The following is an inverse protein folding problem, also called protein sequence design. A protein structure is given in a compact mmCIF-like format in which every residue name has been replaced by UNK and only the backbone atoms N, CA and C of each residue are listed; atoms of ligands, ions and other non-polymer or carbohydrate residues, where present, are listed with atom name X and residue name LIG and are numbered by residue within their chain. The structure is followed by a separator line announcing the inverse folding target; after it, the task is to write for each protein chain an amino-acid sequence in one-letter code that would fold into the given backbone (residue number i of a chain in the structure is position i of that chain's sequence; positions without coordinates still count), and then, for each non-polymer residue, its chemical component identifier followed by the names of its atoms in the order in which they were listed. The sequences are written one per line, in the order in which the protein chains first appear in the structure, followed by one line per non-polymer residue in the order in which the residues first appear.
data_IF_985916336859
#
_entry.id   IF_985916336859
#
_cell.length_a   1.000
_cell.length_b   1.000
_cell.length_c   1.000
_cell.angle_alpha   90.00
_cell.angle_beta   90.00
_cell.angle_gamma   90.00
#
_symmetry.space_group_name_H-M   'P 1'
#
loop_
_entity.id
_entity.type
_entity.pdbx_description
1 polymer ?
#
# COMPACT_ATOMS: atom_id res chain seq x y z
N UNK A 1 45.57 41.69 49.54
CA UNK A 1 44.63 40.69 49.32
C UNK A 1 43.90 40.49 47.92
N UNK A 2 44.36 40.42 46.51
CA UNK A 2 43.55 40.72 45.29
C UNK A 2 43.30 39.99 45.25
N UNK A 3 41.69 39.28 45.11
CA UNK A 3 40.45 38.55 44.50
C UNK A 3 40.22 38.93 43.27
N UNK A 4 40.41 37.81 42.67
CA UNK A 4 40.27 37.84 40.98
C UNK A 4 38.94 36.91 40.88
N UNK A 5 37.91 37.30 40.52
CA UNK A 5 36.33 37.01 40.03
C UNK A 5 36.64 36.17 38.43
N UNK A 6 36.96 34.98 38.33
CA UNK A 6 37.11 34.40 36.93
C UNK A 6 35.77 34.22 36.40
N UNK A 7 34.85 34.89 36.35
CA UNK A 7 33.74 34.73 35.83
C UNK A 7 33.54 33.91 33.77
N UNK A 8 33.02 32.49 34.63
CA UNK A 8 32.86 31.44 33.55
C UNK A 8 31.69 31.84 32.39
N UNK A 9 32.18 32.68 31.63
CA UNK A 9 31.19 32.55 30.28
C UNK A 9 30.47 31.25 29.96
N UNK A 10 29.43 30.71 30.27
CA UNK A 10 28.82 29.18 29.56
C UNK A 10 28.05 30.05 28.54
N UNK A 11 28.83 29.57 27.69
CA UNK A 11 27.90 29.75 26.18
C UNK A 11 27.40 28.20 25.60
N UNK A 12 26.04 28.92 25.89
CA UNK A 12 24.87 27.83 25.38
C UNK A 12 24.63 27.47 24.01
N UNK A 13 25.51 26.78 23.38
CA UNK A 13 25.28 26.38 21.87
C UNK A 13 24.32 26.07 21.65
N UNK A 14 23.02 26.33 21.48
CA UNK A 14 21.89 25.97 20.58
C UNK A 14 22.22 25.30 19.30
N UNK A 15 21.96 24.13 19.17
CA UNK A 15 21.83 23.21 18.32
C UNK A 15 20.81 23.62 17.46
N UNK A 16 20.63 23.89 16.46
CA UNK A 16 19.59 23.67 15.90
C UNK A 16 18.75 22.26 15.86
N UNK A 17 17.92 22.21 16.30
CA UNK A 17 16.70 20.81 16.17
C UNK A 17 16.56 20.82 14.76
N UNK A 18 17.08 20.24 13.90
CA UNK A 18 16.10 20.26 12.45
C UNK A 18 14.99 19.34 12.77
N UNK A 19 14.10 19.99 12.93
CA UNK A 19 12.77 19.34 12.87
C UNK A 19 12.65 18.31 11.94
N UNK A 20 12.50 17.47 12.33
CA UNK A 20 12.47 16.11 11.45
C UNK A 20 11.24 16.16 10.80
N UNK A 21 10.69 16.49 9.40
CA UNK A 21 9.56 16.32 8.61
C UNK A 21 8.76 14.94 8.81
N UNK A 22 8.44 14.65 9.51
CA UNK A 22 8.21 13.42 10.35
C UNK A 22 6.35 13.25 9.63
N UNK A 23 6.31 14.53 8.54
CA UNK A 23 4.81 14.27 7.60
C UNK A 23 4.91 14.95 5.75
N UNK A 24 4.14 14.45 5.56
CA UNK A 24 4.03 14.41 3.92
C UNK A 24 3.43 13.40 3.41
N UNK A 25 3.43 13.41 2.11
CA UNK A 25 2.86 12.84 0.93
C UNK A 25 3.79 11.79 0.15
N UNK A 26 3.91 10.61 -0.25
CA UNK A 26 4.51 10.10 -1.09
C UNK A 26 3.49 8.53 -1.95
N UNK A 27 3.95 8.99 -3.81
CA UNK A 27 3.35 8.85 -4.53
C UNK A 27 3.67 6.87 -4.95
N UNK A 28 3.03 6.09 -4.86
CA UNK A 28 3.43 4.66 -5.07
C UNK A 28 3.07 4.70 -6.11
N UNK A 29 3.45 3.64 -7.38
CA UNK A 29 3.49 3.34 -8.39
C UNK A 29 3.66 1.25 -8.12
N UNK A 30 1.63 0.75 -8.15
CA UNK A 30 1.59 -0.24 -7.63
C UNK A 30 1.61 -1.28 -8.91
N UNK A 31 2.00 -2.28 -9.35
CA UNK A 31 2.30 -2.47 -11.01
C UNK A 31 2.68 -4.45 -10.37
N UNK A 32 1.31 -4.70 -10.91
CA UNK A 32 1.27 -5.98 -10.94
C UNK A 32 1.45 -6.76 -12.22
N UNK A 33 2.34 -8.00 -11.93
CA UNK A 33 2.39 -9.11 -13.03
C UNK A 33 0.92 -9.74 -13.79
N UNK A 34 0.00 -9.66 -14.45
CA UNK A 34 0.02 -10.90 -15.01
C UNK A 34 -0.39 -11.84 -15.41
N UNK A 35 0.52 -11.91 -16.24
CA UNK A 35 1.24 -13.22 -16.82
C UNK A 35 1.52 -14.23 -15.69
N UNK A 36 2.27 -13.83 -14.51
CA UNK A 36 2.49 -14.52 -13.37
C UNK A 36 1.55 -15.45 -12.58
N UNK A 37 0.03 -14.77 -12.81
CA UNK A 37 -1.22 -15.43 -12.59
C UNK A 37 -1.95 -15.65 -13.07
N UNK A 38 -1.33 -15.47 -14.63
CA UNK A 38 -1.97 -16.27 -15.85
C UNK A 38 -2.71 -17.77 -15.80
N UNK A 39 -4.40 -17.68 -15.35
CA UNK A 39 -4.90 -19.67 -15.15
C UNK A 39 -3.84 -20.19 -16.52
N UNK A 40 -3.82 -21.32 -16.54
CA UNK A 40 -3.05 -22.38 -17.71
C UNK A 40 -4.39 -22.03 -18.64
N UNK A 41 -5.33 -21.95 -18.44
CA UNK A 41 -6.52 -22.12 -19.61
C UNK A 41 -6.93 -20.22 -20.62
N UNK A 42 -5.73 -19.52 -19.76
CA UNK A 42 -5.69 -18.11 -20.64
C UNK A 42 -4.03 -18.07 -21.40
N UNK A 43 -3.02 -18.75 -21.27
CA UNK A 43 -1.65 -19.07 -21.37
C UNK A 43 -1.67 -18.47 -23.13
N UNK A 44 -2.75 -19.44 -23.70
CA UNK A 44 -2.79 -18.95 -24.89
C UNK A 44 -3.19 -18.27 -25.79
N UNK A 45 -3.83 -16.75 -24.55
CA UNK A 45 -4.29 -15.85 -25.10
C UNK A 45 -3.01 -14.96 -24.42
N UNK A 46 -1.86 -14.92 -23.68
CA UNK A 46 -0.79 -14.14 -22.96
C UNK A 46 -0.56 -13.25 -24.07
N UNK A 47 0.08 -13.05 -25.28
CA UNK A 47 0.31 -12.36 -26.18
C UNK A 47 -0.61 -10.96 -26.37
N UNK A 48 -2.15 -11.55 -26.03
CA UNK A 48 -3.68 -10.22 -26.36
C UNK A 48 -3.21 -9.40 -24.92
N UNK A 49 -2.74 -9.97 -23.51
CA UNK A 49 -3.37 -9.77 -22.13
C UNK A 49 -1.88 -8.77 -21.71
N UNK A 50 -1.94 -7.39 -21.50
CA UNK A 50 -0.68 -6.74 -20.56
C UNK A 50 -0.60 -7.62 -20.02
N UNK A 51 0.87 -7.58 -19.90
CA UNK A 51 2.34 -8.24 -18.84
C UNK A 51 1.91 -7.62 -17.59
N UNK A 52 1.56 -5.97 -17.46
CA UNK A 52 1.98 -5.36 -16.47
C UNK A 52 -0.02 -4.78 -16.25
N UNK A 53 -0.19 -4.82 -14.95
CA UNK A 53 -1.18 -3.55 -14.38
C UNK A 53 -0.79 -2.77 -13.44
N UNK A 54 -1.33 -1.18 -14.32
CA UNK A 54 -0.26 -0.56 -12.82
C UNK A 54 -1.37 0.57 -12.55
N UNK A 55 -1.21 0.89 -11.28
CA UNK A 55 -1.87 1.62 -10.43
C UNK A 55 -1.28 2.48 -9.52
N UNK A 56 -1.48 4.34 -9.54
CA UNK A 56 -0.89 5.27 -8.65
C UNK A 56 -1.54 4.80 -7.14
N UNK A 57 -0.84 5.10 -6.24
CA UNK A 57 -1.26 5.11 -4.72
C UNK A 57 -0.66 6.31 -4.10
N UNK A 58 -1.18 6.62 -3.21
CA UNK A 58 -0.94 7.86 -2.51
C UNK A 58 -1.14 7.36 -1.39
N UNK A 59 -0.22 8.00 0.20
CA UNK A 59 0.36 7.69 1.34
C UNK A 59 0.14 9.03 1.89
N UNK A 60 -0.83 9.60 2.92
CA UNK A 60 -0.21 10.79 3.40
C UNK A 60 -0.07 10.32 5.06
N UNK A 61 0.81 10.46 5.72
CA UNK A 61 1.14 10.58 6.85
C UNK A 61 1.83 11.58 7.61
N UNK A 62 1.86 11.63 8.95
CA UNK A 62 2.29 12.08 10.14
C UNK A 62 3.24 11.58 10.96
N UNK A 63 3.16 11.89 12.06
CA UNK A 63 3.85 11.16 13.81
C UNK A 63 2.67 10.50 14.43
N UNK A 64 1.36 10.60 14.00
CA UNK A 64 0.65 9.97 14.83
C UNK A 64 -0.48 9.23 13.78
N UNK A 65 -0.59 9.42 12.08
CA UNK A 65 -1.30 8.05 11.75
C UNK A 65 -1.39 8.65 10.03
N UNK A 66 -1.81 7.44 9.70
CA UNK A 66 -1.08 7.39 7.82
C UNK A 66 -2.56 7.27 7.07
N UNK A 67 -2.85 7.08 5.86
CA UNK A 67 -3.68 6.58 4.94
C UNK A 67 -2.97 6.71 3.82
N UNK A 68 -3.18 5.12 3.44
CA UNK A 68 -3.22 4.67 2.40
C UNK A 68 -4.41 4.90 1.00
N UNK A 69 -4.25 5.17 -0.18
CA UNK A 69 -5.70 5.03 -1.12
C UNK A 69 -4.92 4.72 -2.35
N UNK A 70 -5.93 4.81 -3.08
CA UNK A 70 -5.91 5.27 -4.28
C UNK A 70 -5.61 6.47 -4.40
N UNK A 71 -4.59 6.99 -5.97
CA UNK A 71 -4.59 8.22 -6.02
C UNK A 71 -5.51 8.75 -7.08
N UNK A 72 -6.24 9.66 -6.64
CA UNK A 72 -6.96 10.26 -7.54
C UNK A 72 -6.78 10.49 -9.06
N UNK A 73 -7.52 9.92 -9.95
CA UNK A 73 -6.68 10.37 -11.36
C UNK A 73 -7.06 11.99 -11.60
N UNK A 74 -6.06 12.61 -12.11
CA UNK A 74 -5.87 14.16 -12.65
C UNK A 74 -7.06 14.19 -13.92
N UNK A 75 -7.78 15.24 -13.72
CA UNK A 75 -8.29 15.62 -15.64
C UNK A 75 -7.24 15.10 -16.92
N UNK A 76 -6.65 15.52 -16.84
CA UNK A 76 -5.79 14.94 -18.25
C UNK A 76 -6.01 13.26 -17.71
N UNK A 77 -5.88 13.15 -16.98
CA UNK A 77 -5.54 11.13 -17.21
C UNK A 77 -6.98 11.07 -17.14
N UNK A 78 -7.42 11.37 -16.77
CA UNK A 78 -9.27 10.56 -17.19
C UNK A 78 -9.67 11.68 -18.68
N UNK A 79 -8.93 12.44 -19.24
CA UNK A 79 -8.85 12.77 -20.80
C UNK A 79 -8.63 11.90 -21.88
N UNK A 80 -7.03 11.60 -21.61
CA UNK A 80 -6.66 10.66 -22.07
C UNK A 80 -7.25 8.85 -21.84
N UNK A 81 -7.96 8.62 -21.27
CA UNK A 81 -8.97 7.60 -21.14
C UNK A 81 -10.00 7.43 -21.66
N UNK A 82 -10.49 8.63 -22.35
CA UNK A 82 -12.04 8.78 -22.82
C UNK A 82 -11.54 9.06 -24.44
N UNK A 83 -10.46 9.66 -24.84
CA UNK A 83 -9.85 9.38 -26.03
C UNK A 83 -9.68 8.18 -26.18
N UNK A 84 -8.89 7.26 -25.67
CA UNK A 84 -8.69 5.67 -25.86
C UNK A 84 -9.87 4.64 -26.06
N UNK A 85 -10.87 5.08 -25.52
CA UNK A 85 -12.35 4.63 -25.30
C UNK A 85 -13.54 5.21 -26.86
N UNK A 86 -12.85 5.58 -27.70
CA UNK A 86 -12.94 6.26 -29.20
C UNK A 86 -14.30 4.74 -29.25
N UNK A 87 -15.43 5.38 -29.91
CA UNK A 87 -16.74 5.33 -30.21
C UNK A 87 -16.50 3.81 -30.73
N UNK A 88 -17.03 2.61 -30.68
CA UNK A 88 -17.69 1.22 -30.57
C UNK A 88 -17.79 -0.06 -29.62
N UNK A 89 -17.10 0.23 -28.64
CA UNK A 89 -17.06 -1.00 -27.55
C UNK A 89 -18.08 -0.22 -26.29
N UNK A 90 -18.96 -0.36 -26.46
CA UNK A 90 -19.54 -0.65 -24.79
C UNK A 90 -19.43 -2.46 -24.26
N UNK A 91 -18.12 -2.53 -23.92
CA UNK A 91 -17.66 -3.20 -23.56
C UNK A 91 -18.81 -3.57 -21.90
N UNK A 92 -19.57 -4.45 -22.23
CA UNK A 92 -20.39 -5.73 -21.56
C UNK A 92 -19.01 -5.60 -20.34
N UNK A 93 -18.71 -4.56 -19.64
CA UNK A 93 -17.35 -4.93 -18.43
C UNK A 93 -17.81 -5.80 -17.87
N UNK A 94 -16.82 -6.92 -17.39
CA UNK A 94 -17.59 -8.01 -17.08
C UNK A 94 -17.73 -7.63 -15.36
N UNK A 95 -18.77 -8.34 -15.05
CA UNK A 95 -19.53 -8.11 -13.90
C UNK A 95 -17.72 -8.84 -12.65
N UNK A 96 -17.00 -8.60 -12.55
CA UNK A 96 -15.81 -9.17 -12.01
C UNK A 96 -14.54 -8.41 -12.52
N UNK A 97 -14.66 -7.43 -11.69
CA UNK A 97 -13.05 -6.80 -11.75
C UNK A 97 -12.88 -5.53 -11.79
N UNK A 98 -14.02 -4.40 -12.12
CA UNK A 98 -14.43 -3.36 -12.78
C UNK A 98 -14.90 -2.63 -11.25
N UNK A 99 -15.25 -3.11 -10.14
CA UNK A 99 -15.33 -1.86 -9.14
C UNK A 99 -14.48 -1.08 -8.67
N UNK A 100 -14.35 0.18 -8.45
CA UNK A 100 -14.13 1.32 -8.30
C UNK A 100 -13.38 0.52 -6.94
N UNK A 101 -12.03 0.66 -6.53
CA UNK A 101 -11.67 -0.40 -5.84
C UNK A 101 -11.28 0.68 -4.77
N UNK A 102 -11.86 2.13 -3.97
CA UNK A 102 -11.84 2.93 -3.39
C UNK A 102 -11.20 2.59 -2.24
N UNK A 103 -10.60 1.21 -2.18
CA UNK A 103 -9.72 0.94 -1.09
C UNK A 103 -8.95 2.13 0.33
N UNK A 104 -9.18 2.18 1.02
CA UNK A 104 -8.24 2.89 1.96
C UNK A 104 -7.96 2.24 2.99
N UNK A 105 -6.19 2.40 3.72
CA UNK A 105 -5.97 1.41 4.60
C UNK A 105 -5.29 2.79 5.68
N UNK A 106 -6.41 3.02 7.03
CA UNK A 106 -6.12 4.17 7.92
C UNK A 106 -5.13 3.36 9.34
N UNK A 107 -4.17 4.13 9.40
CA UNK A 107 -3.42 3.40 10.51
C UNK A 107 -3.52 4.70 11.40
N UNK A 108 -3.84 4.50 13.04
CA UNK A 108 -3.16 5.49 13.93
C UNK A 108 -2.03 4.66 15.01
N UNK A 109 -1.17 5.13 15.02
CA UNK A 109 0.28 4.63 15.39
C UNK A 109 0.31 5.05 16.99
N UNK A 110 -0.65 5.95 17.34
CA UNK A 110 -0.60 6.21 18.81
C UNK A 110 -1.48 4.77 19.46
N UNK A 111 -2.69 4.90 18.64
CA UNK A 111 -3.80 3.83 19.27
C UNK A 111 -3.21 2.28 18.84
N UNK A 112 -2.28 2.38 17.81
CA UNK A 112 -1.80 0.99 17.66
C UNK A 112 -2.47 0.47 16.62
N UNK A 113 -4.01 0.78 16.25
CA UNK A 113 -5.27 0.06 15.31
C UNK A 113 -5.11 0.62 13.89
N UNK A 114 -5.51 -0.45 13.49
CA UNK A 114 -5.76 -0.19 11.69
C UNK A 114 -7.17 -0.46 11.48
N UNK A 115 -8.00 0.23 10.24
CA UNK A 115 -8.83 0.49 9.69
C UNK A 115 -8.83 0.26 8.20
N UNK A 116 -9.23 -0.36 7.28
CA UNK A 116 -9.40 -0.73 6.39
C UNK A 116 -11.00 -0.57 5.72
N UNK A 117 -10.84 0.73 5.09
CA UNK A 117 -12.16 0.68 4.03
C UNK A 117 -12.05 -0.10 2.71
N UNK A 118 -13.00 -0.98 2.30
CA UNK A 118 -12.85 -1.79 1.57
C UNK A 118 -14.34 -2.08 0.85
N UNK A 119 -14.76 -2.47 -0.47
CA UNK A 119 -15.51 -2.70 -0.99
C UNK A 119 -15.55 -3.87 -1.96
N UNK A 120 -16.65 -5.02 -1.27
CA UNK A 120 -16.35 -6.27 -1.72
C UNK A 120 -17.81 -6.56 -2.72
N UNK A 121 -18.05 -7.36 -3.66
CA UNK A 121 -19.01 -7.27 -4.03
C UNK A 121 -20.22 -6.57 -3.91
N UNK A 122 -19.73 -5.20 -4.10
CA UNK A 122 -21.10 -4.20 -3.98
C UNK A 122 -21.26 -3.88 -2.43
N UNK A 123 -20.31 -4.68 -1.59
CA UNK A 123 -20.69 -4.15 -0.26
C UNK A 123 -19.68 -3.45 0.45
N UNK A 124 -19.79 -2.47 1.60
CA UNK A 124 -19.17 -1.87 1.94
C UNK A 124 -18.34 -2.41 2.88
N UNK A 125 -16.80 -1.93 3.59
CA UNK A 125 -16.68 -3.10 4.87
C UNK A 125 -15.87 -2.20 5.44
N UNK A 126 -15.74 -2.34 6.62
CA UNK A 126 -14.65 -1.47 7.56
C UNK A 126 -13.99 -2.14 8.40
N UNK A 127 -12.87 -2.51 8.04
CA UNK A 127 -12.44 -4.04 8.64
C UNK A 127 -11.33 -3.00 9.74
N UNK A 128 -11.72 -3.61 11.22
CA UNK A 128 -10.70 -3.07 12.71
C UNK A 128 -9.82 -4.43 12.83
N UNK A 129 -8.94 -3.81 12.73
CA UNK A 129 -7.61 -4.59 13.08
C UNK A 129 -6.52 -3.64 14.03
N UNK A 130 -5.85 -4.90 14.84
CA UNK A 130 -4.88 -4.32 15.77
C UNK A 130 -3.56 -4.20 14.49
N UNK A 131 -2.37 -3.61 15.09
CA UNK A 131 -1.33 -3.27 14.07
C UNK A 131 0.08 -4.66 14.65
N UNK A 132 0.08 -5.53 14.41
CA UNK A 132 0.75 -6.43 14.27
C UNK A 132 1.81 -6.31 13.24
N UNK A 133 3.02 -6.05 13.55
CA UNK A 133 4.05 -6.43 12.63
C UNK A 133 4.75 -7.38 12.08
N UNK A 134 5.06 -8.03 10.81
CA UNK A 134 6.01 -8.93 10.59
C UNK A 134 6.98 -9.09 11.06
N UNK A 135 7.39 -10.05 11.28
CA UNK A 135 9.10 -10.18 11.67
C UNK A 135 10.07 -10.30 10.37
N UNK A 136 10.11 -9.30 10.27
CA UNK A 136 11.51 -8.42 9.11
C UNK A 136 12.56 -8.85 9.55
N UNK A 137 13.05 -9.56 8.83
CA UNK A 137 14.78 -9.96 8.83
C UNK A 137 15.42 -8.83 8.13
N UNK A 138 16.02 -8.00 8.59
CA UNK A 138 16.78 -6.75 8.05
C UNK A 138 18.37 -7.26 7.59
N UNK A 139 18.08 -6.95 6.58
CA UNK A 139 19.95 -7.58 5.84
C UNK A 139 20.50 -6.47 5.74
N UNK A 140 21.85 -6.81 5.77
CA UNK A 140 22.86 -5.54 5.25
C UNK A 140 22.88 -4.77 3.53
N UNK A 141 22.43 -5.20 3.62
CA UNK A 141 21.88 -4.65 1.75
C UNK A 141 21.25 -3.53 1.94
N UNK A 142 22.18 -2.38 0.95
CA UNK A 142 21.42 -0.59 0.83
C UNK A 142 21.45 -0.52 -1.02
N UNK A 143 20.31 0.01 -0.58
CA UNK A 143 19.99 0.42 -2.64
C UNK A 143 19.38 2.13 -2.59
N UNK A 144 19.31 2.92 -3.17
CA UNK A 144 18.84 3.91 -3.62
C UNK A 144 17.56 3.81 -4.39
N UNK A 145 16.57 4.35 -3.75
CA UNK A 145 15.27 4.56 -3.93
C UNK A 145 15.30 5.88 -4.34
N UNK A 146 14.73 6.62 -5.40
CA UNK A 146 14.58 8.34 -5.61
C UNK A 146 15.71 8.52 -4.91
N UNK A 147 15.68 9.47 -4.35
CA UNK A 147 16.76 10.37 -3.19
C UNK A 147 17.36 9.70 -2.23
N UNK A 148 16.70 8.89 -1.75
CA UNK A 148 16.51 7.97 -0.05
C UNK A 148 17.41 6.62 -0.12
N UNK A 149 18.56 6.75 0.56
CA UNK A 149 19.43 5.87 1.24
C UNK A 149 18.29 4.65 1.61
N UNK A 150 18.45 3.34 1.00
CA UNK A 150 17.41 2.34 1.51
C UNK A 150 18.06 0.92 2.20
N UNK A 151 17.80 0.37 3.24
CA UNK A 151 17.77 -0.48 3.70
C UNK A 151 17.12 -1.81 3.06
N UNK A 152 17.39 -3.25 3.25
CA UNK A 152 16.69 -4.44 2.73
C UNK A 152 16.52 -4.75 3.84
N UNK A 153 15.26 -5.19 4.07
CA UNK A 153 14.03 -6.37 5.31
C UNK A 153 13.68 -7.78 4.57
N UNK A 154 13.21 -8.79 4.62
CA UNK A 154 12.49 -9.67 4.06
C UNK A 154 12.05 -10.37 4.75
N UNK A 155 10.36 -10.89 4.24
CA UNK A 155 9.55 -11.71 5.33
C UNK A 155 9.07 -12.90 4.25
N UNK A 156 9.35 -14.36 5.31
CA UNK A 156 8.95 -15.22 4.31
C UNK A 156 8.10 -16.36 5.34
N UNK A 157 7.28 -16.39 4.83
CA UNK A 157 5.87 -17.99 5.32
C UNK A 157 6.04 -18.87 4.10
N UNK A 158 5.15 -19.72 4.94
CA UNK A 158 4.65 -20.95 3.52
C UNK A 158 4.28 -20.64 2.52
N UNK A 159 3.71 -18.81 2.52
CA UNK A 159 2.39 -18.73 1.58
C UNK A 159 2.82 -17.24 0.66
N UNK A 160 3.71 -16.74 0.98
CA UNK A 160 4.49 -15.46 0.77
C UNK A 160 5.92 -15.24 0.91
N UNK A 161 6.72 -14.31 0.02
CA UNK A 161 7.94 -13.98 0.18
C UNK A 161 7.94 -12.59 -0.36
N UNK A 162 7.88 -11.55 0.80
CA UNK A 162 8.40 -10.38 0.49
C UNK A 162 9.65 -9.35 0.51
N UNK A 163 10.06 -8.73 -0.09
CA UNK A 163 11.26 -8.02 0.17
C UNK A 163 11.01 -6.17 0.07
N UNK A 164 11.32 -5.88 1.20
CA UNK A 164 11.04 -4.24 1.11
C UNK A 164 12.30 -3.42 1.32
N UNK A 165 12.42 -2.59 0.74
CA UNK A 165 13.54 -1.36 1.16
C UNK A 165 12.64 -0.02 1.74
N UNK A 166 13.47 -0.13 3.35
CA UNK A 166 12.98 1.12 3.93
C UNK A 166 13.95 2.06 4.01
N UNK A 167 13.38 3.37 4.68
CA UNK A 167 14.54 4.50 4.65
C UNK A 167 14.52 4.92 6.37
N UNK A 168 15.47 5.23 7.23
CA UNK A 168 15.56 5.48 8.53
C UNK A 168 15.20 7.04 8.11
N UNK A 169 15.58 7.97 6.94
CA UNK A 169 15.45 9.25 6.65
C UNK A 169 14.27 9.79 7.19
N UNK A 170 12.97 8.83 6.83
CA UNK A 170 11.57 9.02 7.27
C UNK A 170 11.41 8.60 8.46
N UNK A 171 11.75 8.88 9.84
CA UNK A 171 11.66 8.14 10.81
C UNK A 171 10.05 7.82 11.42
N UNK A 172 8.89 7.42 10.18
CA UNK A 172 8.19 7.27 10.67
C UNK A 172 7.56 5.59 9.69
N UNK A 173 7.12 4.47 10.98
CA UNK A 173 7.18 3.47 10.80
C UNK A 173 5.76 2.63 9.79
N UNK A 174 5.98 2.98 8.78
CA UNK A 174 5.04 2.90 7.75
C UNK A 174 5.47 3.07 5.91
N UNK A 175 4.49 2.26 5.26
CA UNK A 175 4.55 1.43 4.15
C UNK A 175 2.84 1.93 3.56
N UNK A 176 3.42 1.46 2.08
CA UNK A 176 2.12 0.79 1.49
C UNK A 176 1.13 -0.34 1.99
N UNK A 177 -0.04 -0.16 1.59
CA UNK A 177 -1.01 -0.70 2.46
C UNK A 177 -1.41 -0.94 3.96
N UNK A 178 -1.26 -2.15 4.73
CA UNK A 178 -0.75 -1.56 6.21
C UNK A 178 0.71 -2.17 6.62
N UNK A 179 1.36 -2.65 5.90
CA UNK A 179 3.12 -2.66 5.64
C UNK A 179 3.82 -1.82 6.90
N UNK A 180 3.82 -2.23 7.95
CA UNK A 180 4.56 -1.52 8.56
C UNK A 180 6.00 -2.39 9.95
N UNK A 181 6.82 -1.86 11.20
CA UNK A 181 7.18 -2.33 11.83
C UNK A 181 8.79 -2.74 11.82
N UNK A 182 8.70 -1.33 10.70
CA UNK A 182 10.33 -1.64 10.50
C UNK A 182 10.69 0.26 10.90
N UNK A 183 12.12 0.23 11.35
CA UNK A 183 12.83 1.63 11.73
C UNK A 183 12.74 2.96 10.61
N UNK A 184 11.61 2.63 10.21
CA UNK A 184 11.47 4.00 8.59
C UNK A 184 10.59 3.67 7.80
N UNK A 185 10.71 4.67 6.95
CA UNK A 185 9.35 4.50 5.65
C UNK A 185 9.77 3.57 4.90
N UNK A 186 9.00 2.79 4.62
CA UNK A 186 8.84 1.53 3.08
C UNK A 186 8.49 2.02 1.91
N UNK A 187 9.44 2.25 1.00
CA UNK A 187 9.71 3.04 -0.47
C UNK A 187 9.78 2.59 -1.41
N UNK A 188 9.91 0.91 -1.31
CA UNK A 188 9.97 -0.33 -2.14
C UNK A 188 9.20 -1.69 -1.37
N UNK A 189 8.55 -2.32 -2.31
CA UNK A 189 8.26 -3.49 -1.80
C UNK A 189 8.10 -4.15 -2.79
N UNK A 190 8.93 -5.83 -2.98
CA UNK A 190 8.95 -6.94 -3.88
C UNK A 190 7.86 -8.13 -3.37
N UNK A 191 7.03 -8.52 -4.00
CA UNK A 191 6.41 -9.78 -3.20
C UNK A 191 6.43 -10.47 -4.43
N UNK A 192 6.23 -12.34 -3.61
CA UNK A 192 7.00 -13.51 -4.83
C UNK A 192 8.14 -13.11 -5.66
N UNK A 193 8.81 -12.41 -6.12
CA UNK A 193 9.82 -12.17 -7.23
C UNK A 193 9.34 -11.40 -8.18
N UNK A 194 8.90 -10.30 -7.89
CA UNK A 194 8.07 -9.77 -9.13
C UNK A 194 6.79 -9.44 -9.42
N UNK A 195 5.76 -10.62 -9.10
CA UNK A 195 4.45 -11.14 -9.21
C UNK A 195 3.94 -9.70 -8.35
N UNK A 196 3.65 -8.71 -7.58
CA UNK A 196 3.86 -7.44 -7.45
C UNK A 196 4.88 -6.81 -7.01
N UNK A 197 5.01 -5.24 -7.50
CA UNK A 197 5.85 -4.23 -6.90
C UNK A 197 5.41 -3.12 -6.57
N UNK A 198 5.80 -2.57 -5.23
CA UNK A 198 5.17 -1.19 -5.17
C UNK A 198 6.25 -0.21 -4.85
N UNK A 199 6.43 0.49 -5.90
CA UNK A 199 7.56 1.62 -5.65
C UNK A 199 6.98 3.15 -5.43
N UNK A 200 7.66 3.82 -4.64
CA UNK A 200 7.75 5.42 -4.09
C UNK A 200 8.44 6.18 -5.68
N UNK A 201 7.73 6.61 -6.33
CA UNK A 201 8.15 7.31 -7.48
C UNK A 201 7.97 8.95 -7.16
N UNK A 202 7.33 9.92 -6.07
CA UNK A 202 7.37 10.59 -5.92
C UNK A 202 7.07 10.89 -4.07
N UNK A 203 8.18 12.13 -3.25
CA UNK A 203 7.87 11.96 -2.08
C UNK A 203 8.42 13.39 -1.32
N UNK A 204 7.05 13.77 -1.09
CA UNK A 204 7.01 15.76 -0.35
C UNK A 204 7.11 15.57 0.83
N UNK A 205 7.83 15.91 1.57
CA UNK A 205 7.69 16.11 2.99
C UNK A 205 7.62 17.40 3.03
N UNK A 206 5.98 17.26 3.43
CA UNK A 206 5.34 18.61 4.15
C UNK A 206 4.92 18.21 5.23
N UNK A 207 4.08 20.09 5.80
CA UNK A 207 3.04 19.61 6.65
C UNK A 207 1.81 19.25 5.82
N UNK A 208 0.65 18.96 6.39
CA UNK A 208 -0.61 18.28 5.86
C UNK A 208 -1.22 19.02 6.00
N UNK A 209 -2.08 19.46 5.28
CA UNK A 209 -3.49 20.27 5.78
C UNK A 209 -4.41 19.77 6.37
N UNK A 210 -4.73 20.23 7.64
CA UNK A 210 -6.16 19.39 8.52
C UNK A 210 -7.27 18.96 7.88
N UNK A 211 -7.46 17.55 8.45
CA UNK A 211 -8.54 16.82 7.84
C UNK A 211 -7.99 16.53 6.20
N UNK A 212 -6.56 16.37 6.00
CA UNK A 212 -6.03 15.91 4.54
C UNK A 212 -5.85 13.79 4.99
N UNK A 213 -5.70 13.90 6.45
CA UNK A 213 -5.69 12.09 6.82
C UNK A 213 -7.58 12.48 7.15
N UNK A 214 -7.89 11.31 7.09
CA UNK A 214 -9.58 11.23 6.94
C UNK A 214 -9.93 9.81 7.47
N UNK A 215 -10.12 9.56 8.72
CA UNK A 215 -10.24 7.94 9.58
C UNK A 215 -11.62 7.75 8.19
N UNK A 216 -11.59 6.18 7.76
CA UNK A 216 -12.67 5.83 7.43
C UNK A 216 -14.14 5.43 8.29
N UNK A 217 -15.50 5.91 7.93
CA UNK A 217 -16.04 5.29 8.71
C UNK A 217 -17.38 4.74 8.11
N UNK A 218 -17.45 4.88 6.55
CA UNK A 218 -18.80 4.25 6.05
C UNK A 218 -18.20 2.39 5.73
N UNK A 219 -18.57 1.70 5.95
CA UNK A 219 -19.31 0.01 5.42
C UNK A 219 -19.55 -0.44 7.13
N UNK A 220 -19.85 -1.98 6.75
CA UNK A 220 -19.93 -2.93 8.05
C UNK A 220 -18.79 -3.15 8.76
N UNK A 221 -18.74 -2.37 9.79
CA UNK A 221 -17.60 -3.15 11.14
C UNK A 221 -17.62 -4.03 11.04
N UNK A 222 -16.48 -4.68 10.62
CA UNK A 222 -16.19 -6.04 11.10
C UNK A 222 -14.52 -6.83 11.59
N UNK A 223 -14.12 -7.71 11.86
CA UNK A 223 -12.77 -7.54 12.28
C UNK A 223 -11.64 -8.22 10.72
N UNK A 224 -10.62 -8.28 11.08
CA UNK A 224 -10.00 -8.97 10.03
C UNK A 224 -10.37 -10.62 9.91
N UNK A 225 -10.71 -11.59 10.86
CA UNK A 225 -10.72 -12.63 10.89
C UNK A 225 -12.74 -12.99 9.97
N UNK A 226 -12.90 -12.32 10.33
CA UNK A 226 -14.68 -12.22 10.26
C UNK A 226 -14.96 -11.84 8.81
N UNK A 227 -14.05 -10.71 8.47
CA UNK A 227 -13.39 -10.66 6.82
C UNK A 227 -12.90 -11.66 5.52
N UNK A 228 -11.80 -12.28 6.33
CA UNK A 228 -11.37 -13.22 5.67
C UNK A 228 -12.92 -14.54 5.44
N UNK A 229 -13.68 -14.89 6.95
CA UNK A 229 -14.72 -15.67 6.27
C UNK A 229 -15.34 -15.51 5.27
N UNK A 230 -16.05 -14.34 5.35
CA UNK A 230 -16.76 -13.20 4.12
C UNK A 230 -15.96 -13.70 2.95
N UNK A 231 -14.94 -13.42 2.69
CA UNK A 231 -14.31 -13.52 1.30
C UNK A 231 -14.33 -15.01 1.15
N UNK A 232 -13.70 -16.05 1.65
CA UNK A 232 -13.26 -17.13 1.59
C UNK A 232 -14.98 -18.00 1.07
N UNK A 233 -15.96 -17.57 2.26
CA UNK A 233 -17.06 -18.07 1.71
C UNK A 233 -17.70 -17.84 0.19
N UNK A 234 -17.50 -16.07 0.12
CA UNK A 234 -17.85 -15.56 -1.25
C UNK A 234 -17.31 -16.16 -2.47
N UNK A 235 -15.58 -16.47 -2.36
CA UNK A 235 -15.21 -17.17 -2.98
C UNK A 235 -15.51 -18.75 -3.57
N UNK A 236 -15.86 -19.30 -2.48
CA UNK A 236 -16.35 -20.98 -2.38
C UNK A 236 -17.78 -21.08 -3.21
N UNK A 237 -18.32 -20.26 -2.81
CA UNK A 237 -20.34 -19.82 -3.76
C UNK A 237 -19.61 -20.18 -4.91
N UNK A 238 -18.94 -18.64 -5.26
CA UNK A 238 -18.36 -18.46 -7.09
C UNK A 238 -18.11 -19.45 -7.65
N UNK A 239 -17.13 -20.40 -7.02
CA UNK A 239 -16.76 -21.50 -7.41
C UNK A 239 -17.20 -22.69 -7.84
N UNK A 240 -18.11 -22.73 -7.12
CA UNK A 240 -19.31 -23.88 -7.27
C UNK A 240 -20.15 -23.27 -8.39
N UNK A 241 -20.90 -21.91 -7.93
CA UNK A 241 -21.53 -21.35 -8.84
C UNK A 241 -21.12 -21.47 -10.54
N UNK A 242 -19.63 -20.96 -11.03
CA UNK A 242 -18.48 -20.87 -12.19
C UNK A 242 -17.91 -22.42 -12.15
N UNK A 243 -17.69 -23.39 -11.44
CA UNK A 243 -16.68 -24.26 -11.66
C UNK A 243 -17.59 -25.38 -12.06
N UNK A 244 -19.25 -25.74 -12.24
CA UNK A 244 -20.14 -26.32 -12.96
C UNK A 244 -20.20 -26.34 -14.26
N UNK A 245 -19.80 -25.12 -15.20
CA UNK A 245 -20.01 -25.02 -16.33
C UNK A 245 -18.57 -25.72 -17.07
N UNK A 246 -19.16 -26.83 -18.02
CA UNK A 246 -18.10 -26.89 -19.35
C UNK A 246 -17.35 -26.23 -19.34
N UNK A 247 -15.94 -25.78 -19.57
CA UNK A 247 -15.61 -24.40 -19.89
C UNK A 247 -15.29 -23.71 -19.09
N UNK A 248 -15.74 -23.43 -17.74
CA UNK A 248 -15.14 -22.65 -16.84
C UNK A 248 -14.18 -22.99 -15.49
N UNK A 249 -12.96 -22.81 -16.57
CA UNK A 249 -11.55 -23.45 -16.02
C UNK A 249 -11.19 -22.85 -13.91
N UNK A 250 -11.32 -23.35 -13.53
CA UNK A 250 -10.38 -23.49 -11.90
C UNK A 250 -9.20 -22.32 -11.92
N UNK A 251 -9.84 -21.30 -12.21
CA UNK A 251 -9.03 -19.80 -11.57
C UNK A 251 -8.75 -19.57 -10.21
N UNK A 252 -7.52 -19.99 -9.98
CA UNK A 252 -7.17 -19.59 -8.87
C UNK A 252 -6.84 -17.57 -8.59
N UNK A 253 -8.53 -17.18 -7.93
CA UNK A 253 -8.40 -16.04 -7.60
C UNK A 253 -7.17 -15.40 -6.56
N UNK A 254 -6.54 -14.60 -7.38
CA UNK A 254 -5.70 -14.05 -6.52
C UNK A 254 -6.45 -13.70 -5.09
N UNK A 255 -4.94 -13.79 -3.65
CA UNK A 255 -5.62 -13.97 -3.18
C UNK A 255 -4.58 -12.70 -2.55
N UNK A 256 -5.43 -11.46 -2.12
CA UNK A 256 -4.24 -10.14 -1.60
C UNK A 256 -3.75 -10.65 -0.31
N UNK A 257 -2.88 -10.29 0.22
CA UNK A 257 -2.46 -10.96 1.38
C UNK A 257 -2.81 -10.42 2.40
N UNK A 258 -3.30 -11.27 3.03
CA UNK A 258 -4.16 -11.13 4.55
C UNK A 258 -2.80 -10.37 5.62
#
# INVERSE_FOLDING_TARGET
MRIVLFSLLLSFITVPVIAQNNSGEIVYLDKINIHKNLPPEMEAMKDRIPEFRESKKLLYFNSEEALYFNKPKDEAEKAEQQEFQGEGRRRRGGRFGGGNNDNKYYTNFAEGNSLDSRNFFGKDFLIEGSRESLKWKITGEQKQVGSYLCQKATFQDTSQSIEVWFTPMIPVSSGPDDFFGLPGMILHMDFDSGTRQITATDISLKALAEGQITRPTKGKKVSKDQFTEIRDEKIKEMEEEFGGRPGGGRGRFFRPGG
#
